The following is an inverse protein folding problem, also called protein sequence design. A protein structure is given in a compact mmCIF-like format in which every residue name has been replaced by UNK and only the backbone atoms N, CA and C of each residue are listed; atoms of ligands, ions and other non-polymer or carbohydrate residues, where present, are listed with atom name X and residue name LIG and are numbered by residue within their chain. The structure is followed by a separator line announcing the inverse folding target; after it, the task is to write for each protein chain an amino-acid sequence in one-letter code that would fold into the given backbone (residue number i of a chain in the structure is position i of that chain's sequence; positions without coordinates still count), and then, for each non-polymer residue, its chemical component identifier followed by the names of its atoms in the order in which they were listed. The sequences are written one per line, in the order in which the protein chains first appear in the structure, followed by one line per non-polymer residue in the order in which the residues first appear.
data_IF_983230046597
#
_entry.id   IF_983230046597
#
_cell.length_a   1.000
_cell.length_b   1.000
_cell.length_c   1.000
_cell.angle_alpha   90.00
_cell.angle_beta   90.00
_cell.angle_gamma   90.00
#
_symmetry.space_group_name_H-M   'P 1'
#
loop_
_entity.id
_entity.type
_entity.pdbx_description
1 polymer ?
#
# COMPACT_ATOMS: atom_id res chain seq x y z
N UNK A 1 -13.59 16.01 10.43
CA UNK A 1 -13.99 17.26 9.19
C UNK A 1 -15.32 17.52 10.19
N UNK A 2 -14.88 19.50 9.93
CA UNK A 2 -16.15 20.40 10.09
C UNK A 2 -16.30 20.41 8.71
N UNK A 3 -16.95 19.80 8.14
CA UNK A 3 -17.99 20.72 7.27
C UNK A 3 -19.40 20.33 7.27
N UNK A 4 -20.10 21.55 7.42
CA UNK A 4 -21.59 21.11 7.44
C UNK A 4 -22.36 20.12 7.00
N UNK A 5 -22.96 19.02 7.23
CA UNK A 5 -23.89 18.19 6.51
C UNK A 5 -24.57 19.20 5.13
N UNK A 6 -24.71 18.84 3.97
CA UNK A 6 -25.54 19.48 3.00
C UNK A 6 -26.92 19.95 3.21
N UNK A 7 -27.52 20.76 3.02
CA UNK A 7 -29.02 21.16 3.57
C UNK A 7 -29.53 20.29 2.86
N UNK A 8 -29.13 19.23 1.78
CA UNK A 8 -30.14 18.42 1.15
C UNK A 8 -30.12 17.08 2.14
N UNK A 9 -28.88 16.98 2.34
CA UNK A 9 -28.69 16.04 3.42
C UNK A 9 -29.35 15.51 4.91
N UNK A 10 -29.60 16.72 5.19
CA UNK A 10 -30.53 16.42 6.82
C UNK A 10 -31.67 16.86 6.03
N UNK A 11 -32.52 17.63 5.25
CA UNK A 11 -34.09 17.17 4.40
C UNK A 11 -34.37 15.93 3.99
N UNK A 12 -33.21 14.89 4.00
CA UNK A 12 -33.77 13.50 3.81
C UNK A 12 -33.64 12.48 4.33
N UNK A 13 -33.48 12.95 5.88
CA UNK A 13 -33.88 11.71 6.74
C UNK A 13 -34.63 11.23 7.56
N UNK A 14 -35.01 10.35 6.91
CA UNK A 14 -36.64 9.55 7.54
C UNK A 14 -35.70 8.53 8.34
N UNK A 15 -36.28 8.45 9.49
CA UNK A 15 -35.39 7.63 10.32
C UNK A 15 -35.81 6.25 9.97
N UNK A 16 -36.70 5.51 9.46
CA UNK A 16 -36.97 4.07 9.28
C UNK A 16 -36.06 3.88 8.08
N UNK A 17 -35.74 4.58 6.85
CA UNK A 17 -35.19 4.54 5.96
C UNK A 17 -33.47 4.48 6.13
N UNK A 18 -33.20 5.63 6.87
CA UNK A 18 -32.00 5.52 7.47
C UNK A 18 -31.94 4.06 8.41
N UNK A 19 -32.13 4.01 8.68
CA UNK A 19 -32.31 2.22 9.75
C UNK A 19 -31.90 1.06 8.37
N UNK A 20 -32.62 1.04 7.25
CA UNK A 20 -32.41 0.02 6.80
C UNK A 20 -31.16 0.75 5.66
N UNK A 21 -31.04 1.68 5.06
CA UNK A 21 -29.54 2.03 4.14
C UNK A 21 -28.65 1.34 5.31
N UNK A 22 -28.59 1.75 6.80
CA UNK A 22 -27.06 0.98 7.36
C UNK A 22 -27.15 -0.56 7.37
N UNK A 23 -28.37 -1.26 7.78
CA UNK A 23 -28.53 -2.46 7.58
C UNK A 23 -28.36 -2.98 6.07
N UNK A 24 -28.78 -2.45 4.91
CA UNK A 24 -27.81 -2.50 3.76
C UNK A 24 -26.32 -1.90 3.32
N UNK A 25 -25.95 -1.28 4.14
CA UNK A 25 -24.28 -0.69 3.92
C UNK A 25 -23.63 -1.92 4.50
N UNK A 26 -24.22 -2.69 5.84
CA UNK A 26 -23.56 -3.20 6.60
C UNK A 26 -23.14 -4.98 6.22
N UNK A 27 -24.45 -5.08 5.73
CA UNK A 27 -24.67 -6.53 5.06
C UNK A 27 -23.94 -6.55 3.56
N UNK A 28 -23.11 -5.45 3.00
CA UNK A 28 -22.09 -5.59 2.11
C UNK A 28 -20.57 -6.09 2.97
N UNK A 29 -20.77 -5.47 3.93
CA UNK A 29 -19.84 -4.99 4.69
C UNK A 29 -19.19 -6.20 5.79
N UNK A 30 -20.13 -7.37 5.68
CA UNK A 30 -20.04 -8.65 6.47
C UNK A 30 -19.21 -9.72 6.22
N UNK A 31 -18.78 -10.31 6.72
CA UNK A 31 -17.68 -11.26 6.59
C UNK A 31 -17.97 -12.93 5.64
N UNK A 32 -19.92 -12.64 5.94
CA UNK A 32 -20.42 -13.88 5.13
C UNK A 32 -20.45 -13.28 3.90
N UNK A 33 -20.43 -12.69 3.27
CA UNK A 33 -21.19 -11.78 1.76
C UNK A 33 -19.75 -12.76 1.17
N UNK A 34 -20.37 -13.68 0.38
CA UNK A 34 -20.02 -14.80 -0.45
C UNK A 34 -19.54 -14.08 -2.00
N UNK A 35 -18.17 -13.46 -1.90
CA UNK A 35 -17.72 -13.02 -2.89
C UNK A 35 -16.91 -13.88 -3.27
N UNK A 36 -16.34 -14.24 -4.96
CA UNK A 36 -15.50 -15.35 -5.67
C UNK A 36 -14.11 -14.63 -5.06
N UNK A 37 -13.63 -13.77 -4.64
CA UNK A 37 -12.50 -12.67 -4.59
C UNK A 37 -12.07 -12.73 -3.08
N UNK A 38 -11.02 -12.50 -2.94
CA UNK A 38 -10.31 -12.48 -1.51
C UNK A 38 -11.19 -11.08 -0.69
N UNK A 39 -10.68 -10.35 -1.68
CA UNK A 39 -10.68 -8.66 -1.13
C UNK A 39 -12.15 -7.99 -1.77
N UNK A 40 -12.80 -7.27 -1.31
CA UNK A 40 -13.58 -5.97 -1.63
C UNK A 40 -13.04 -4.76 -2.15
N UNK A 41 -13.72 -4.08 -3.35
CA UNK A 41 -12.95 -2.84 -3.97
C UNK A 41 -14.44 -2.45 -3.68
N UNK A 42 -13.93 -1.22 -2.58
CA UNK A 42 -15.17 -0.13 -2.42
C UNK A 42 -15.33 0.98 -3.41
N UNK A 43 -16.15 1.43 -3.43
CA UNK A 43 -16.22 2.76 -4.27
C UNK A 43 -17.73 3.94 -4.15
N UNK A 44 -17.09 4.62 -3.60
CA UNK A 44 -17.74 6.13 -3.31
C UNK A 44 -18.19 6.23 -4.54
N UNK A 45 -19.76 6.11 -4.91
CA UNK A 45 -20.82 6.68 -6.01
C UNK A 45 -20.92 7.90 -5.71
N UNK A 46 -20.79 9.04 -6.45
CA UNK A 46 -21.89 10.64 -6.70
C UNK A 46 -22.97 10.69 -6.80
N UNK A 47 -23.79 11.71 -6.79
CA UNK A 47 -25.15 11.67 -6.83
C UNK A 47 -25.72 11.31 -8.30
N UNK A 48 -26.85 10.41 -8.21
CA UNK A 48 -27.70 10.01 -9.70
C UNK A 48 -27.25 9.06 -10.39
N UNK A 49 -25.78 8.65 -9.42
CA UNK A 49 -24.93 7.03 -10.14
C UNK A 49 -25.80 5.70 -10.06
N UNK A 50 -26.82 5.80 -9.02
CA UNK A 50 -27.70 4.55 -8.70
C UNK A 50 -29.22 5.18 -8.61
N UNK A 51 -30.23 4.08 -9.04
CA UNK A 51 -31.64 4.90 -8.68
C UNK A 51 -32.00 4.91 -7.08
N UNK A 52 -32.36 5.75 -6.43
CA UNK A 52 -32.88 6.19 -5.44
C UNK A 52 -33.45 5.38 -4.28
N UNK A 53 -34.00 4.31 -4.89
CA UNK A 53 -34.33 2.86 -4.12
C UNK A 53 -33.23 1.98 -3.70
N UNK A 54 -31.65 2.20 -4.17
CA UNK A 54 -31.13 1.17 -4.24
C UNK A 54 -29.85 2.04 -3.39
N UNK A 55 -29.56 1.48 -1.82
CA UNK A 55 -28.68 1.81 -1.13
C UNK A 55 -26.86 1.55 -1.62
N UNK A 56 -26.88 0.14 -2.18
CA UNK A 56 -25.55 -0.04 -2.53
C UNK A 56 -25.65 -0.93 -3.75
N UNK A 57 -24.78 -1.23 -4.76
CA UNK A 57 -24.67 -2.30 -6.07
C UNK A 57 -23.29 -3.04 -5.54
N UNK A 58 -23.59 -4.30 -5.91
CA UNK A 58 -22.46 -5.41 -5.88
C UNK A 58 -22.25 -5.51 -7.04
N UNK A 59 -21.09 -6.11 -7.73
CA UNK A 59 -20.83 -6.67 -8.90
C UNK A 59 -19.49 -7.13 -8.92
N UNK A 60 -19.75 -8.29 -9.21
CA UNK A 60 -18.21 -9.28 -8.48
C UNK A 60 -17.94 -9.12 -7.22
N UNK A 61 -16.37 -8.49 -7.56
CA UNK A 61 -16.19 -7.96 -5.89
C UNK A 61 -15.62 -6.69 -5.69
N UNK A 62 -16.61 -5.81 -6.50
CA UNK A 62 -16.94 -4.09 -5.94
C UNK A 62 -17.74 -3.83 -5.65
N UNK A 63 -18.01 -2.62 -4.47
CA UNK A 63 -19.02 -2.60 -3.97
C UNK A 63 -19.47 -1.10 -3.98
N UNK A 64 -20.59 -0.63 -4.79
CA UNK A 64 -20.43 0.66 -5.11
C UNK A 64 -21.70 1.42 -4.19
N UNK A 65 -20.79 2.32 -2.86
CA UNK A 65 -22.00 2.94 -2.20
C UNK A 65 -22.25 4.64 -2.11
N UNK A 66 -23.32 5.00 -2.57
CA UNK A 66 -23.80 6.49 -3.10
C UNK A 66 -23.16 7.20 -1.44
N UNK A 67 -21.98 8.16 -1.61
CA UNK A 67 -21.85 8.82 -0.52
C UNK A 67 -22.97 9.38 0.36
N UNK A 68 -24.05 9.71 -0.20
CA UNK A 68 -25.41 10.54 0.36
C UNK A 68 -26.08 8.84 2.07
N UNK A 69 -26.04 8.08 0.97
CA UNK A 69 -26.48 6.95 1.74
C UNK A 69 -25.24 6.59 2.54
N UNK A 70 -23.61 6.67 2.27
CA UNK A 70 -23.10 6.20 3.80
C UNK A 70 -22.93 7.02 4.51
N UNK A 71 -23.16 8.73 4.53
CA UNK A 71 -23.45 9.51 5.63
C UNK A 71 -24.64 9.46 6.20
N UNK A 72 -25.56 8.39 5.57
CA UNK A 72 -26.87 8.06 6.32
C UNK A 72 -26.75 6.64 7.85
N UNK A 73 -25.74 6.22 7.03
CA UNK A 73 -25.36 4.96 7.76
C UNK A 73 -24.45 5.09 8.86
N UNK A 74 -23.72 6.18 8.27
CA UNK A 74 -22.86 6.85 9.25
C UNK A 74 -23.36 7.23 10.99
N UNK A 75 -24.53 8.08 10.73
CA UNK A 75 -25.24 8.27 11.58
C UNK A 75 -26.05 7.62 12.73
N UNK A 76 -26.76 6.28 12.11
CA UNK A 76 -26.84 4.88 12.54
C UNK A 76 -25.81 4.25 13.50
N UNK A 77 -24.94 3.82 12.23
CA UNK A 77 -23.59 3.26 13.10
C UNK A 77 -22.85 4.33 14.63
N UNK A 78 -22.89 5.51 14.32
CA UNK A 78 -22.34 5.80 15.50
C UNK A 78 -23.24 5.83 16.73
N UNK A 79 -24.75 6.12 16.48
CA UNK A 79 -25.69 5.47 17.64
C UNK A 79 -25.75 4.46 17.94
N UNK A 80 -26.01 3.25 17.13
CA UNK A 80 -24.71 1.71 17.58
C UNK A 80 -24.05 1.88 18.47
N UNK A 81 -22.86 2.51 17.83
CA UNK A 81 -21.33 2.21 17.71
C UNK A 81 -21.39 2.72 19.77
N UNK A 82 -21.82 3.83 20.49
CA UNK A 82 -21.79 4.21 21.65
C UNK A 82 -22.78 3.71 22.36
N UNK A 83 -24.10 3.04 21.82
CA UNK A 83 -24.60 2.88 23.12
C UNK A 83 -23.76 1.17 23.47
N UNK A 84 -23.25 0.56 22.76
CA UNK A 84 -22.57 -0.90 22.78
C UNK A 84 -21.56 -0.76 23.31
N UNK A 85 -19.83 -0.06 22.78
CA UNK A 85 -19.00 0.22 22.63
C UNK A 85 -18.54 -0.64 24.26
N UNK A 86 -19.01 0.07 25.41
CA UNK A 86 -18.66 -0.43 26.39
C UNK A 86 -19.34 -1.03 27.06
N UNK A 87 -20.21 -2.28 26.36
CA UNK A 87 -21.41 -3.37 27.51
C UNK A 87 -20.47 -4.64 26.91
N UNK A 88 -19.21 -4.57 26.31
CA UNK A 88 -18.41 -6.28 26.59
C UNK A 88 -18.72 -7.28 25.24
N UNK A 89 -18.28 -8.19 24.85
CA UNK A 89 -18.31 -8.96 24.10
C UNK A 89 -19.98 -9.58 23.43
N UNK A 90 -20.86 -9.07 24.54
CA UNK A 90 -22.14 -9.99 24.49
C UNK A 90 -23.05 -9.20 23.10
N UNK A 91 -22.15 -7.81 22.68
CA UNK A 91 -22.58 -6.82 21.81
C UNK A 91 -21.33 -6.82 20.64
N UNK A 92 -20.59 -8.03 20.31
CA UNK A 92 -19.51 -7.86 19.57
C UNK A 92 -19.84 -7.91 17.95
N UNK A 93 -21.26 -8.57 17.43
CA UNK A 93 -22.02 -8.13 16.01
C UNK A 93 -22.14 -6.79 15.90
N UNK A 94 -22.61 -6.43 16.99
CA UNK A 94 -23.01 -4.54 17.29
C UNK A 94 -22.30 -3.49 16.56
N UNK A 95 -21.39 -3.97 17.40
CA UNK A 95 -19.48 -3.17 17.52
C UNK A 95 -18.98 -3.23 16.09
N UNK A 96 -18.84 -4.56 15.99
CA UNK A 96 -18.21 -4.80 14.40
C UNK A 96 -18.95 -4.43 13.22
N UNK A 97 -20.41 -4.36 13.51
CA UNK A 97 -21.21 -3.89 12.06
C UNK A 97 -21.23 -2.23 12.00
N UNK A 98 -21.51 -1.74 13.01
CA UNK A 98 -21.19 -0.36 13.34
C UNK A 98 -19.36 0.50 12.91
N UNK A 99 -18.77 -0.28 13.62
CA UNK A 99 -16.89 0.01 13.36
C UNK A 99 -17.09 -0.37 11.97
N UNK A 100 -17.83 -1.03 11.20
CA UNK A 100 -16.74 -1.21 9.89
C UNK A 100 -17.35 -0.24 9.00
N UNK A 101 -18.95 -0.02 9.20
CA UNK A 101 -18.90 1.91 8.30
C UNK A 101 -18.56 2.80 8.89
N UNK A 102 -17.98 3.13 10.33
CA UNK A 102 -17.70 4.14 10.64
C UNK A 102 -16.45 4.29 10.21
N UNK A 103 -15.59 3.14 10.01
CA UNK A 103 -14.06 2.93 9.32
C UNK A 103 -14.03 3.08 7.75
N UNK A 104 -14.99 2.70 7.28
CA UNK A 104 -15.20 3.27 5.69
C UNK A 104 -15.51 4.47 5.39
N UNK A 105 -16.43 4.83 6.44
CA UNK A 105 -16.62 6.63 6.37
C UNK A 105 -15.26 7.32 6.52
N UNK A 106 -14.94 7.18 7.80
CA UNK A 106 -13.16 7.79 8.24
C UNK A 106 -12.21 6.84 8.86
N UNK A 107 -11.72 6.45 8.14
CA UNK A 107 -10.41 5.98 8.17
C UNK A 107 -9.98 5.96 9.41
N UNK A 108 -9.38 7.39 10.46
CA UNK A 108 -8.53 8.02 11.35
C UNK A 108 -9.55 7.56 12.87
N UNK A 109 -10.41 7.22 12.38
CA UNK A 109 -11.67 7.18 13.68
C UNK A 109 -10.93 6.21 14.51
N UNK A 110 -9.85 6.56 15.75
CA UNK A 110 -9.34 5.78 16.70
C UNK A 110 -9.92 4.73 17.66
N UNK A 111 -11.09 5.40 17.88
CA UNK A 111 -12.02 4.59 18.85
C UNK A 111 -12.59 3.40 18.48
N UNK A 112 -13.27 3.67 17.04
CA UNK A 112 -13.71 2.82 16.58
C UNK A 112 -12.68 1.20 16.27
N UNK A 113 -11.42 1.60 15.54
CA UNK A 113 -9.98 0.57 15.47
C UNK A 113 -10.07 -0.17 16.67
N UNK A 114 -9.48 1.04 17.75
CA UNK A 114 -9.45 0.25 19.49
C UNK A 114 -10.36 -0.61 19.93
N UNK A 115 -11.74 -0.24 19.52
CA UNK A 115 -13.26 -1.15 19.65
C UNK A 115 -12.76 -2.86 18.98
N UNK A 116 -12.34 -2.67 17.88
CA UNK A 116 -12.16 -3.64 17.11
C UNK A 116 -11.06 -4.66 17.44
N UNK A 117 -9.97 -3.63 18.13
CA UNK A 117 -8.87 -4.41 18.71
C UNK A 117 -9.25 -5.32 19.27
N UNK A 118 -10.08 -4.20 20.64
CA UNK A 118 -10.73 -4.99 21.83
C UNK A 118 -11.34 -6.13 21.79
N UNK A 119 -12.72 -6.21 20.44
CA UNK A 119 -13.21 -7.39 20.33
C UNK A 119 -12.03 -8.74 19.97
N UNK A 120 -11.16 -8.82 19.55
CA UNK A 120 -10.11 -9.32 18.87
C UNK A 120 -9.15 -9.93 20.48
N UNK A 121 -8.75 -9.04 21.33
CA UNK A 121 -8.36 -10.09 22.38
C UNK A 121 -9.61 -10.35 23.39
N UNK A 122 -10.36 -9.66 23.17
CA UNK A 122 -11.22 -9.90 24.36
C UNK A 122 -11.37 -12.01 24.74
N UNK A 123 -11.27 -12.05 23.60
CA UNK A 123 -11.80 -13.43 23.71
C UNK A 123 -10.78 -14.41 23.50
N UNK A 124 -9.81 -14.45 24.80
CA UNK A 124 -9.03 -15.27 25.54
C UNK A 124 -9.10 -16.58 25.78
N UNK A 125 -10.24 -16.91 25.78
CA UNK A 125 -10.96 -18.26 25.33
C UNK A 125 -10.87 -18.84 24.11
N UNK A 126 -10.61 -18.31 23.16
CA UNK A 126 -10.47 -18.82 21.94
C UNK A 126 -9.51 -19.94 21.54
N UNK A 127 -9.91 -21.38 20.33
CA UNK A 127 -8.82 -21.97 20.56
C UNK A 127 -8.07 -21.04 19.26
N UNK A 128 -6.69 -22.00 18.67
CA UNK A 128 -5.80 -21.15 17.61
C UNK A 128 -6.65 -21.12 16.62
N UNK A 129 -7.47 -21.52 16.25
CA UNK A 129 -8.12 -21.94 14.91
C UNK A 129 -9.04 -20.87 14.81
N UNK A 130 -10.17 -20.73 16.31
CA UNK A 130 -11.29 -19.54 15.89
C UNK A 130 -10.44 -18.33 15.86
N UNK A 131 -8.94 -18.18 16.65
CA UNK A 131 -8.29 -16.85 16.61
C UNK A 131 -8.02 -16.60 15.11
N UNK A 132 -7.51 -17.55 14.53
CA UNK A 132 -7.30 -17.69 12.81
C UNK A 132 -8.39 -16.54 11.65
N UNK A 133 -9.43 -17.15 12.42
CA UNK A 133 -10.05 -17.05 11.17
C UNK A 133 -10.71 -15.70 11.77
N UNK A 134 -10.50 -15.07 12.87
CA UNK A 134 -11.29 -13.54 13.23
C UNK A 134 -9.94 -12.76 12.74
N UNK A 135 -8.55 -13.34 12.90
CA UNK A 135 -7.65 -12.70 11.88
C UNK A 135 -7.77 -12.31 10.78
N UNK A 136 -8.04 -13.59 9.92
CA UNK A 136 -8.33 -13.70 8.53
C UNK A 136 -9.55 -12.30 8.16
N UNK A 137 -10.14 -13.14 8.91
CA UNK A 137 -11.62 -11.88 8.72
C UNK A 137 -11.33 -10.49 8.34
N UNK A 138 -10.70 -9.79 10.13
CA UNK A 138 -10.27 -8.92 9.98
C UNK A 138 -9.15 -7.59 9.36
N UNK A 139 -8.24 -8.92 8.87
CA UNK A 139 -7.26 -8.50 7.57
C UNK A 139 -7.86 -8.09 6.36
N UNK A 140 -9.04 -8.97 5.94
CA UNK A 140 -9.62 -9.01 4.87
C UNK A 140 -10.44 -7.67 4.68
N UNK A 141 -10.97 -7.37 5.96
CA UNK A 141 -11.69 -6.10 5.97
C UNK A 141 -11.02 -4.92 5.83
N UNK A 142 -9.66 -4.21 6.50
CA UNK A 142 -8.36 -3.68 6.60
C UNK A 142 -7.88 -3.39 5.34
N UNK A 143 -7.45 -5.30 4.95
CA UNK A 143 -6.80 -5.08 3.41
C UNK A 143 -7.59 -4.21 2.63
N UNK A 144 -9.32 -4.73 2.25
CA UNK A 144 -9.84 -4.24 1.32
C UNK A 144 -10.33 -2.74 1.23
N UNK A 145 -10.21 -2.05 3.36
CA UNK A 145 -10.31 -0.72 3.18
C UNK A 145 -9.00 -0.53 2.38
N UNK A 146 -7.73 -0.94 2.81
CA UNK A 146 -6.09 0.14 2.00
C UNK A 146 -6.34 -0.14 0.46
N UNK A 147 -6.49 -1.33 0.08
CA UNK A 147 -6.84 -1.73 -1.30
C UNK A 147 -7.94 -0.94 -2.56
N UNK A 148 -8.71 -1.15 -1.85
CA UNK A 148 -10.31 0.20 -2.52
C UNK A 148 -9.70 1.63 -3.54
N UNK A 149 -10.70 2.13 -3.99
CA UNK A 149 -10.70 3.27 -4.99
C UNK A 149 -11.12 4.07 -3.54
N UNK A 150 -10.68 4.15 -2.55
CA UNK A 150 -10.45 4.92 -1.05
C UNK A 150 -9.17 6.20 -1.09
N UNK A 151 -9.04 6.73 -1.43
CA UNK A 151 -7.65 7.84 -1.42
C UNK A 151 -7.90 8.22 0.11
N UNK A 152 -8.48 8.80 1.02
CA UNK A 152 -7.99 8.86 2.13
C UNK A 152 -7.83 7.29 3.28
N UNK A 153 -8.34 5.95 2.86
CA UNK A 153 -8.09 4.94 3.38
C UNK A 153 -6.69 4.35 2.99
N UNK A 154 -6.16 4.25 1.58
CA UNK A 154 -5.16 3.98 1.22
C UNK A 154 -3.74 4.46 1.96
N UNK A 155 -4.05 5.83 2.23
CA UNK A 155 -2.87 6.63 2.88
C UNK A 155 -2.85 6.63 4.25
N UNK A 156 -4.33 5.87 5.06
CA UNK A 156 -4.65 6.05 6.46
C UNK A 156 -3.12 5.41 7.53
N UNK A 157 -2.91 6.56 8.42
CA UNK A 157 -1.81 5.64 9.02
C UNK A 157 -2.97 4.89 10.62
N UNK A 158 -3.54 5.00 10.30
CA UNK A 158 -4.57 4.56 11.95
C UNK A 158 -4.92 2.83 10.88
N UNK A 159 -5.43 2.76 9.92
CA UNK A 159 -5.76 1.27 8.88
C UNK A 159 -3.70 0.38 8.88
N UNK A 160 -2.84 1.37 8.45
CA UNK A 160 -2.10 0.44 8.01
C UNK A 160 -1.24 0.31 9.80
N UNK A 161 -1.63 0.96 10.83
CA UNK A 161 -1.29 0.54 12.12
C UNK A 161 -2.20 -0.68 12.80
N UNK A 162 -3.08 -0.32 12.12
CA UNK A 162 -4.25 -1.78 12.92
C UNK A 162 -3.61 -3.29 11.99
N UNK A 163 -3.42 -3.01 10.94
CA UNK A 163 -2.92 -4.25 10.05
C UNK A 163 -1.87 -4.94 10.89
N UNK A 164 -1.08 -3.69 10.82
CA UNK A 164 0.44 -4.18 11.65
C UNK A 164 0.39 -5.09 12.85
N UNK A 165 -0.51 -4.11 13.91
CA UNK A 165 -1.31 -4.65 15.06
C UNK A 165 -1.77 -6.35 15.32
N UNK A 166 -2.29 -6.26 13.75
CA UNK A 166 -2.77 -7.72 13.45
C UNK A 166 -1.75 -8.88 12.72
N UNK A 167 -0.76 -8.62 11.94
CA UNK A 167 -0.06 -9.85 11.72
C UNK A 167 0.96 -9.81 13.14
N UNK A 168 1.29 -8.64 13.55
CA UNK A 168 2.06 -9.03 15.35
C UNK A 168 1.29 -10.11 15.74
N UNK A 169 0.52 -9.81 15.93
CA UNK A 169 -0.92 -11.12 17.04
C UNK A 169 -0.45 -12.28 15.86
N UNK A 170 -0.66 -12.45 15.01
CA UNK A 170 -0.40 -13.34 14.08
C UNK A 170 0.80 -14.04 14.21
N UNK A 171 2.43 -13.44 13.93
CA UNK A 171 3.64 -13.83 14.58
C UNK A 171 3.45 -14.37 15.73
N UNK A 172 2.81 -13.74 17.08
CA UNK A 172 3.11 -13.97 18.59
C UNK A 172 1.98 -15.69 18.59
N UNK A 173 1.39 -15.81 17.83
CA UNK A 173 0.74 -17.59 17.99
C UNK A 173 1.00 -17.98 17.14
N UNK A 174 2.53 -18.09 16.53
CA UNK A 174 2.82 -18.59 15.45
C UNK A 174 2.08 -19.27 13.96
N UNK A 175 1.14 -18.32 13.86
CA UNK A 175 0.48 -17.77 12.23
C UNK A 175 1.66 -17.70 11.33
N UNK A 176 1.50 -18.27 10.29
CA UNK A 176 1.85 -18.20 8.96
C UNK A 176 2.31 -17.11 8.32
N UNK A 177 3.03 -15.92 8.10
CA UNK A 177 2.73 -14.69 7.58
C UNK A 177 3.25 -14.84 5.83
N UNK A 178 1.94 -14.65 5.22
CA UNK A 178 2.55 -14.95 3.36
C UNK A 178 2.70 -12.96 3.45
N UNK A 179 4.07 -13.17 2.91
CA UNK A 179 4.79 -11.58 2.77
C UNK A 179 4.71 -11.69 1.47
N UNK A 180 5.09 -12.85 0.53
CA UNK A 180 4.75 -12.48 -0.78
C UNK A 180 3.41 -12.03 -1.25
N UNK A 181 2.45 -12.94 -0.81
CA UNK A 181 0.61 -12.61 -1.21
C UNK A 181 0.53 -10.44 -0.60
N UNK A 182 1.16 -10.51 0.56
CA UNK A 182 0.92 -8.70 1.04
C UNK A 182 1.56 -7.92 0.62
N UNK A 183 2.95 -8.61 -0.22
CA UNK A 183 3.22 -7.70 -1.15
C UNK A 183 2.53 -7.59 -2.38
N UNK A 184 1.57 -8.43 -2.87
CA UNK A 184 1.04 -8.26 -4.15
C UNK A 184 -0.16 -7.62 -4.45
N UNK A 185 -0.87 -8.07 -3.23
CA UNK A 185 -2.40 -7.77 -3.43
C UNK A 185 -2.88 -6.60 -2.21
N UNK A 186 -1.47 -6.45 -1.24
CA UNK A 186 -1.92 -5.08 -0.93
C UNK A 186 -0.85 -3.79 -0.94
N UNK A 187 0.24 -4.07 -0.77
CA UNK A 187 1.24 -3.39 -0.32
C UNK A 187 1.11 -2.46 -2.30
N UNK A 188 1.53 -3.62 -3.39
CA UNK A 188 1.09 -3.05 -4.82
C UNK A 188 0.00 -2.36 -5.14
N UNK A 189 -0.95 -2.75 -4.98
CA UNK A 189 -2.37 -2.36 -4.77
C UNK A 189 -2.33 -1.40 -4.41
N UNK A 190 -2.38 -0.77 -2.84
CA UNK A 190 -2.36 0.61 -2.46
C UNK A 190 -1.30 1.59 -3.16
N UNK A 191 -0.21 1.27 -3.36
CA UNK A 191 1.15 2.02 -4.00
C UNK A 191 0.19 2.13 -5.44
N UNK A 192 -0.79 1.25 -6.24
CA UNK A 192 -1.27 1.89 -7.98
C UNK A 192 -2.49 2.93 -7.71
N UNK A 193 -2.89 2.20 -6.27
CA UNK A 193 -4.42 3.13 -6.05
C UNK A 193 -4.35 5.01 -5.86
N UNK A 194 -2.79 4.77 -5.30
CA UNK A 194 -2.14 6.09 -4.70
C UNK A 194 -0.79 6.05 -4.90
N UNK A 195 -0.35 6.72 -6.13
CA UNK A 195 1.14 6.69 -6.26
C UNK A 195 1.95 7.11 -5.54
N UNK A 196 3.30 6.95 -5.21
CA UNK A 196 4.30 7.39 -3.89
C UNK A 196 3.80 7.07 -2.94
N UNK A 197 3.03 6.22 -2.53
CA UNK A 197 1.98 5.47 -1.10
C UNK A 197 3.34 5.21 -0.17
N UNK A 198 3.81 6.06 0.55
CA UNK A 198 4.93 6.15 1.74
C UNK A 198 4.38 5.20 2.57
N UNK A 199 3.17 4.91 3.07
CA UNK A 199 2.74 4.24 4.35
C UNK A 199 2.88 2.78 3.57
N UNK A 200 2.49 2.15 2.43
CA UNK A 200 1.83 1.12 2.07
C UNK A 200 3.92 0.44 1.64
N UNK A 201 4.77 1.29 1.08
CA UNK A 201 5.65 0.82 1.32
C UNK A 201 6.87 0.90 2.57
N UNK A 202 6.43 1.33 3.64
CA UNK A 202 6.97 1.56 4.94
C UNK A 202 6.15 0.49 5.41
N UNK A 203 5.30 0.38 5.33
CA UNK A 203 4.64 -1.14 6.07
C UNK A 203 5.59 -2.09 5.12
N UNK A 204 6.07 -2.37 3.81
CA UNK A 204 6.51 -3.42 3.36
C UNK A 204 8.08 -3.78 3.85
N UNK A 205 8.83 -2.25 4.36
CA UNK A 205 10.01 -2.64 4.86
C UNK A 205 10.21 -2.99 6.43
N UNK A 206 9.12 -3.02 6.88
CA UNK A 206 8.56 -3.57 8.36
C UNK A 206 8.37 -5.18 8.22
N UNK A 207 7.43 -5.18 6.88
CA UNK A 207 7.41 -7.10 6.47
C UNK A 207 8.48 -7.62 6.57
N UNK A 208 9.78 -7.15 5.54
CA UNK A 208 10.56 -7.69 5.34
C UNK A 208 11.57 -7.95 6.61
N UNK A 209 11.30 -7.95 7.63
CA UNK A 209 11.93 -8.17 8.84
C UNK A 209 11.39 -9.90 9.22
N UNK A 210 10.43 -10.01 9.12
CA UNK A 210 10.13 -11.50 8.94
C UNK A 210 10.43 -12.61 7.66
N UNK A 211 11.00 -12.31 6.85
CA UNK A 211 11.79 -12.93 5.77
C UNK A 211 13.39 -12.48 6.20
N UNK A 212 13.85 -12.26 7.05
CA UNK A 212 15.44 -11.82 7.56
C UNK A 212 15.82 -13.54 7.20
N UNK A 213 17.34 -13.56 6.64
CA UNK A 213 17.22 -15.13 6.22
C UNK A 213 16.94 -15.95 5.82
N UNK A 214 15.98 -16.34 5.06
CA UNK A 214 15.45 -16.51 3.84
C UNK A 214 15.62 -15.75 2.80
N UNK A 215 16.75 -15.85 1.61
CA UNK A 215 17.47 -15.61 0.86
C UNK A 215 16.10 -15.42 -0.64
N UNK A 216 15.87 -16.84 -0.39
CA UNK A 216 14.98 -16.60 -1.60
C UNK A 216 13.55 -16.09 -1.61
N UNK A 217 13.17 -16.25 -0.31
CA UNK A 217 12.03 -15.12 0.08
C UNK A 217 11.96 -14.09 -0.65
N UNK A 218 13.12 -13.07 -0.17
CA UNK A 218 13.81 -11.98 0.03
C UNK A 218 14.37 -11.52 -1.25
N UNK A 219 15.19 -12.30 -2.00
CA UNK A 219 15.16 -12.57 -3.94
C UNK A 219 14.27 -12.41 -4.38
N UNK A 220 12.94 -13.50 -3.97
CA UNK A 220 11.66 -12.89 -4.97
C UNK A 220 10.91 -12.09 -4.84
N UNK A 221 10.91 -11.41 -3.49
CA UNK A 221 10.69 -9.90 -3.40
C UNK A 221 10.90 -9.29 -4.27
N UNK A 222 12.53 -9.15 -4.34
CA UNK A 222 13.07 -8.00 -4.52
C UNK A 222 12.96 -8.14 -6.02
N UNK A 223 12.97 -9.05 -7.00
CA UNK A 223 12.07 -9.31 -8.21
C UNK A 223 10.94 -8.75 -8.68
N UNK A 224 10.04 -9.05 -7.56
CA UNK A 224 8.14 -8.63 -8.24
C UNK A 224 8.76 -7.24 -7.58
N UNK A 225 9.32 -6.77 -7.09
CA UNK A 225 8.97 -4.77 -6.89
C UNK A 225 9.82 -4.36 -7.54
N UNK A 226 11.29 -5.21 -8.27
CA UNK A 226 11.50 -4.68 -9.22
C UNK A 226 10.71 -4.22 -10.73
N UNK A 227 10.13 -5.31 -11.19
CA UNK A 227 9.10 -5.63 -11.71
C UNK A 227 7.73 -4.47 -11.72
N UNK A 228 7.38 -4.36 -10.69
CA UNK A 228 6.49 -3.40 -10.71
C UNK A 228 6.79 -2.23 -10.93
N UNK A 229 8.19 -1.53 -10.34
CA UNK A 229 8.85 -0.69 -10.41
C UNK A 229 9.23 -0.16 -11.74
N UNK A 230 9.64 -1.17 -12.64
CA UNK A 230 9.60 -0.60 -13.78
C UNK A 230 7.91 -0.09 -14.70
N UNK A 231 7.20 -0.72 -14.28
CA UNK A 231 5.90 -0.15 -14.74
C UNK A 231 5.54 1.09 -14.17
N UNK A 232 6.00 1.32 -12.83
CA UNK A 232 5.72 2.75 -12.20
C UNK A 232 7.21 4.06 -11.75
N UNK A 233 7.56 4.40 -13.53
CA UNK A 233 8.82 4.83 -13.37
C UNK A 233 8.86 5.92 -12.57
N UNK A 234 8.03 6.80 -12.22
CA UNK A 234 7.73 8.32 -11.26
C UNK A 234 7.34 7.78 -9.72
N UNK A 235 7.74 6.34 -9.54
CA UNK A 235 6.92 6.15 -8.11
C UNK A 235 8.32 6.44 -7.01
N UNK A 236 8.73 7.35 -6.38
CA UNK A 236 9.62 7.04 -5.40
C UNK A 236 9.86 6.27 -4.29
N UNK A 237 8.72 5.81 -3.70
CA UNK A 237 8.64 5.52 -2.75
C UNK A 237 8.78 3.73 -3.12
N UNK A 238 8.43 3.03 -4.16
CA UNK A 238 8.84 2.11 -4.52
C UNK A 238 10.37 1.60 -4.86
N UNK A 239 10.91 2.86 -5.76
CA UNK A 239 12.16 2.98 -5.87
C UNK A 239 12.66 3.02 -5.08
N UNK A 240 12.63 4.01 -3.66
CA UNK A 240 13.56 3.97 -2.17
C UNK A 240 13.10 2.56 -1.22
N UNK A 241 12.19 2.08 -1.59
CA UNK A 241 12.00 0.50 -1.10
C UNK A 241 12.49 -0.58 -1.83
N UNK A 242 13.28 -0.70 -3.11
CA UNK A 242 14.02 -1.43 -3.85
C UNK A 242 15.29 -1.33 -3.11
N UNK A 243 15.89 -0.15 -3.52
CA UNK A 243 16.96 0.31 -3.11
C UNK A 243 17.41 -0.07 -1.51
N UNK A 244 16.25 0.18 -0.57
CA UNK A 244 16.85 -0.12 0.84
C UNK A 244 16.92 -2.08 1.41
N UNK A 245 16.07 -2.83 -0.27
CA UNK A 245 16.55 -4.24 0.05
C UNK A 245 17.57 -4.28 -0.22
N UNK A 246 18.39 -3.73 -1.70
CA UNK A 246 19.70 -3.73 -2.54
C UNK A 246 20.43 -3.59 -1.28
N UNK A 247 20.28 -2.51 -0.10
CA UNK A 247 21.45 -2.50 0.44
C UNK A 247 21.42 -2.79 1.60
N UNK A 248 20.32 -3.70 2.00
CA UNK A 248 20.45 -4.74 3.37
C UNK A 248 21.65 -5.81 3.43
N UNK A 249 21.44 -6.03 4.53
CA UNK A 249 22.64 -7.07 4.95
C UNK A 249 22.61 -8.20 4.58
N UNK A 250 21.07 -8.61 4.77
CA UNK A 250 20.50 -9.74 4.15
C UNK A 250 21.00 -10.01 2.58
N UNK A 251 20.73 -8.70 1.79
CA UNK A 251 21.15 -9.39 0.33
C UNK A 251 22.38 -9.13 -0.10
N UNK A 252 23.21 -8.21 0.86
CA UNK A 252 24.63 -8.26 0.76
C UNK A 252 25.39 -9.60 1.28
N UNK A 253 24.96 -10.53 1.98
CA UNK A 253 25.23 -11.94 2.40
C UNK A 253 24.69 -12.77 1.33
N UNK A 254 24.05 -12.33 0.31
CA UNK A 254 23.07 -13.41 -0.26
C UNK A 254 24.24 -14.05 -1.67
N UNK A 255 24.09 -14.95 -1.91
CA UNK A 255 25.09 -15.42 -3.25
C UNK A 255 25.11 -14.31 -4.37
N UNK A 256 26.57 -13.95 -4.85
CA UNK A 256 26.65 -13.12 -6.23
C UNK A 256 26.11 -11.48 -6.01
N UNK A 257 26.15 -10.81 -4.57
CA UNK A 257 25.49 -9.66 -4.26
C UNK A 257 25.63 -8.65 -5.01
N UNK A 258 26.89 -8.73 -5.43
CA UNK A 258 27.84 -7.04 -6.44
C UNK A 258 27.14 -7.40 -8.11
N UNK A 259 27.13 -8.66 -8.36
CA UNK A 259 26.51 -9.35 -9.69
C UNK A 259 25.36 -9.19 -9.72
N UNK A 260 24.29 -9.13 -8.82
CA UNK A 260 22.91 -9.52 -8.28
C UNK A 260 22.47 -7.80 -8.81
N UNK A 261 22.96 -6.98 -8.11
CA UNK A 261 22.57 -5.58 -7.86
C UNK A 261 23.60 -4.76 -9.32
N UNK A 262 24.42 -5.37 -9.89
CA UNK A 262 24.56 -4.89 -10.99
C UNK A 262 23.64 -5.14 -12.28
N UNK A 263 23.28 -6.92 -12.02
CA UNK A 263 21.91 -6.85 -13.30
C UNK A 263 20.79 -6.32 -12.92
N UNK A 264 20.55 -6.06 -11.33
CA UNK A 264 19.19 -5.16 -11.79
C UNK A 264 19.71 -3.79 -11.81
N UNK A 265 20.96 -3.15 -11.79
CA UNK A 265 21.08 -1.73 -12.47
C UNK A 265 21.18 -1.48 -13.69
N UNK A 266 21.61 -2.76 -14.68
CA UNK A 266 21.60 -3.04 -16.02
C UNK A 266 20.46 -3.33 -16.66
N UNK A 267 19.16 -3.99 -16.57
CA UNK A 267 18.02 -4.05 -16.78
C UNK A 267 17.51 -2.75 -16.69
N UNK A 268 17.35 -2.15 -15.63
CA UNK A 268 16.19 -0.81 -15.10
C UNK A 268 17.11 0.76 -16.53
N UNK A 269 18.48 0.59 -16.63
CA UNK A 269 19.29 1.02 -17.83
C UNK A 269 18.85 0.95 -18.77
N UNK A 270 18.87 -0.15 -18.83
CA UNK A 270 18.10 -0.84 -20.76
C UNK A 270 16.78 -0.43 -20.67
N UNK A 271 15.98 -1.04 -19.45
CA UNK A 271 14.28 -0.04 -20.11
C UNK A 271 14.60 1.36 -19.81
N UNK A 272 15.04 2.09 -18.92
CA UNK A 272 15.01 3.39 -19.06
C UNK A 272 15.50 4.23 -20.52
N UNK A 273 16.23 3.66 -20.64
CA UNK A 273 17.11 4.03 -22.41
C UNK A 273 15.96 3.63 -23.18
N UNK A 274 15.38 2.59 -23.29
CA UNK A 274 14.76 1.74 -24.31
C UNK A 274 13.30 2.47 -24.32
N UNK A 275 12.54 2.76 -23.35
CA UNK A 275 11.97 3.48 -23.56
C UNK A 275 11.70 5.18 -23.12
N UNK A 276 12.57 5.39 -23.00
CA UNK A 276 13.34 6.99 -23.37
C UNK A 276 12.53 7.68 -21.61
N UNK A 277 12.97 6.86 -20.82
CA UNK A 277 12.16 7.78 -19.43
C UNK A 277 12.84 8.27 -18.82
N UNK A 278 12.06 9.34 -18.34
CA UNK A 278 12.89 10.85 -17.94
C UNK A 278 11.91 11.03 -16.44
N UNK A 279 11.64 10.45 -15.60
CA UNK A 279 10.90 10.00 -14.15
C UNK A 279 12.08 10.77 -13.60
N UNK A 280 12.11 11.46 -12.54
CA UNK A 280 13.38 11.40 -11.47
C UNK A 280 13.17 10.41 -10.79
N UNK A 281 12.18 10.14 -10.31
CA UNK A 281 12.22 9.19 -9.02
C UNK A 281 13.28 8.27 -9.55
N UNK A 282 13.25 7.15 -10.83
CA UNK A 282 13.94 6.47 -11.39
C UNK A 282 15.56 6.98 -11.44
N UNK A 283 15.70 8.13 -11.98
CA UNK A 283 17.15 8.55 -12.13
C UNK A 283 17.79 8.40 -10.59
N UNK A 284 17.06 9.25 -9.82
CA UNK A 284 17.17 9.25 -8.31
C UNK A 284 17.55 7.63 -7.73
N UNK A 285 16.81 6.58 -7.98
CA UNK A 285 17.66 5.30 -7.57
C UNK A 285 19.03 5.14 -8.31
N UNK A 286 19.11 5.13 -9.63
CA UNK A 286 19.88 4.89 -10.70
C UNK A 286 21.29 5.71 -9.82
N UNK A 287 21.38 7.01 -9.76
CA UNK A 287 22.28 7.62 -9.06
C UNK A 287 22.63 6.94 -7.45
N UNK A 288 21.75 6.94 -6.85
CA UNK A 288 22.16 6.72 -5.13
C UNK A 288 22.11 5.19 -5.32
N UNK A 289 22.35 3.93 -6.48
CA UNK A 289 22.03 2.55 -6.37
C UNK A 289 23.86 2.69 -7.06
N UNK A 290 24.33 3.13 -8.20
CA UNK A 290 25.45 3.52 -8.56
C UNK A 290 26.51 3.26 -7.02
N UNK A 291 26.11 5.07 -6.97
CA UNK A 291 26.80 5.61 -5.66
C UNK A 291 27.22 4.68 -4.49
N UNK A 292 26.33 3.86 -4.06
CA UNK A 292 26.17 3.08 -3.15
C UNK A 292 27.77 1.59 -2.81
N UNK A 293 28.15 1.42 -4.10
CA UNK A 293 29.34 1.15 -4.46
C UNK A 293 28.48 -0.83 -4.73
N UNK A 294 29.48 -1.47 -4.18
CA UNK A 294 29.07 -2.70 -4.49
C UNK A 294 28.40 -3.42 -5.97
N UNK A 295 29.08 -2.92 -7.07
CA UNK A 295 28.42 -2.72 -8.40
C UNK A 295 29.70 -3.00 -8.88
N UNK A 296 29.57 -3.83 -10.55
CA UNK A 296 30.23 -3.85 -11.66
C UNK A 296 30.66 -2.65 -11.72
N UNK A 297 32.23 -2.51 -12.80
CA UNK A 297 32.81 -0.96 -13.53
C UNK A 297 31.79 -1.10 -14.71
N UNK A 298 31.16 -2.72 -15.21
CA UNK A 298 30.54 -2.51 -15.91
C UNK A 298 29.10 -1.56 -16.37
N UNK A 299 28.45 -1.92 -15.03
CA UNK A 299 27.01 -1.11 -14.72
C UNK A 299 27.30 0.46 -15.01
N UNK A 300 28.66 0.47 -13.91
CA UNK A 300 29.23 1.80 -13.43
C UNK A 300 29.02 2.94 -14.82
N UNK A 301 30.39 2.03 -16.02
CA UNK A 301 29.94 2.64 -16.75
C UNK A 301 29.28 3.22 -18.07
N UNK A 302 28.46 1.85 -17.66
CA UNK A 302 27.09 1.94 -18.66
C UNK A 302 26.02 3.24 -18.02
N UNK A 303 26.05 3.41 -16.72
CA UNK A 303 25.26 4.57 -16.19
C UNK A 303 25.74 5.66 -16.56
N UNK A 304 27.26 6.00 -16.56
CA UNK A 304 27.85 7.17 -16.86
C UNK A 304 27.52 7.60 -18.11
N UNK A 305 28.04 6.71 -19.26
CA UNK A 305 27.78 6.92 -20.62
C UNK A 305 26.34 7.38 -20.87
N UNK A 306 24.98 6.63 -20.20
CA UNK A 306 23.96 6.89 -20.53
C UNK A 306 23.71 8.58 -20.30
N UNK A 307 24.26 8.81 -19.00
CA UNK A 307 24.12 10.26 -18.37
C UNK A 307 24.48 11.04 -19.33
N UNK A 308 25.30 10.72 -20.34
CA UNK A 308 26.44 11.59 -21.38
C UNK A 308 25.56 11.69 -22.23
N UNK A 309 25.04 10.71 -22.48
CA UNK A 309 23.90 10.62 -24.10
C UNK A 309 22.99 11.35 -23.84
N UNK A 310 21.85 11.64 -22.76
CA UNK A 310 21.27 12.29 -22.62
C UNK A 310 21.13 13.64 -22.28
N UNK A 311 22.76 14.08 -21.83
CA UNK A 311 22.77 15.04 -21.77
C UNK A 311 23.04 16.07 -23.25
N UNK A 312 23.56 15.43 -23.83
CA UNK A 312 24.00 15.81 -25.70
C UNK A 312 23.09 15.84 -26.24
N UNK A 313 21.65 14.58 -26.06
CA UNK A 313 19.97 15.20 -27.18
C UNK A 313 19.30 15.83 -26.98
N UNK A 314 19.53 17.22 -28.16
CA UNK A 314 18.96 18.46 -27.73
C UNK A 314 17.42 18.39 -27.78
N UNK A 315 16.72 17.41 -27.79
CA UNK A 315 14.86 17.58 -28.04
C UNK A 315 14.24 17.58 -26.69
N UNK A 316 15.06 17.16 -25.76
CA UNK A 316 13.78 17.20 -24.00
C UNK A 316 14.98 18.29 -23.15
N UNK A 317 14.68 19.33 -22.67
CA UNK A 317 14.56 20.26 -21.79
C UNK A 317 14.93 19.61 -20.27
N UNK A 318 13.55 18.86 -20.36
CA UNK A 318 13.10 18.18 -18.30
C UNK A 318 14.54 17.07 -18.67
N UNK A 319 14.66 15.86 -19.44
CA UNK A 319 15.50 14.67 -19.20
C UNK A 319 16.92 15.55 -19.20
N UNK A 320 17.34 16.30 -19.88
CA UNK A 320 18.43 17.28 -19.31
C UNK A 320 18.58 17.46 -18.14
N UNK A 321 17.65 17.97 -17.32
CA UNK A 321 17.79 18.59 -16.24
C UNK A 321 17.80 17.80 -15.54
N UNK A 322 17.24 16.51 -15.66
CA UNK A 322 17.23 15.26 -14.59
C UNK A 322 18.46 14.49 -14.56
N UNK A 323 18.99 14.03 -15.98
CA UNK A 323 20.18 13.99 -16.12
C UNK A 323 21.53 14.13 -15.77
N UNK A 324 21.41 15.79 -15.98
CA UNK A 324 22.44 16.52 -15.31
C UNK A 324 22.79 16.62 -13.91
N UNK A 325 21.68 16.91 -13.10
CA UNK A 325 21.53 16.53 -11.62
C UNK A 325 21.46 15.40 -11.35
N UNK A 326 21.79 13.98 -11.84
CA UNK A 326 21.85 12.67 -11.51
C UNK A 326 23.02 12.78 -11.44
N UNK A 327 23.94 13.13 -12.77
CA UNK A 327 25.69 13.43 -13.13
C UNK A 327 26.24 13.89 -11.87
N UNK A 328 25.79 15.43 -11.80
CA UNK A 328 26.74 16.04 -11.21
C UNK A 328 26.12 15.71 -9.56
N UNK A 329 25.37 15.17 -8.76
CA UNK A 329 25.17 14.59 -7.84
C UNK A 329 26.04 13.54 -7.27
N UNK A 330 26.51 12.31 -8.34
CA UNK A 330 26.95 11.53 -8.50
C UNK A 330 28.97 11.78 -8.56
N UNK A 331 29.29 12.89 -9.12
CA UNK A 331 30.41 13.24 -9.02
C UNK A 331 30.93 14.13 -7.57
N UNK A 332 29.61 14.32 -6.96
CA UNK A 332 29.73 14.87 -5.71
C UNK A 332 29.92 14.19 -4.63
N UNK A 333 29.58 12.74 -4.54
CA UNK A 333 28.80 11.77 -3.65
C UNK A 333 29.14 10.73 -3.94
N UNK A 334 29.19 10.66 -5.29
CA UNK A 334 29.99 9.03 -5.55
C UNK A 334 31.36 8.71 -5.23
N UNK A 335 31.40 7.27 -4.82
CA UNK A 335 33.21 6.87 -4.53
C UNK A 335 33.60 7.49 -5.34
N UNK A 336 35.20 8.11 -4.82
CA UNK A 336 36.61 8.41 -5.00
C UNK A 336 36.57 7.31 -6.28
N UNK A 337 36.66 7.68 -7.54
CA UNK A 337 37.10 6.79 -8.17
C UNK A 337 37.93 7.91 -9.49
N UNK A 338 39.25 7.79 -9.12
CA UNK A 338 40.22 8.80 -10.38
C UNK A 338 39.66 7.71 -11.70
N UNK A 339 39.25 8.75 -12.60
CA UNK A 339 38.90 8.45 -14.06
C UNK A 339 40.57 7.97 -13.92
N UNK A 340 41.13 6.58 -14.52
CA UNK A 340 41.94 6.05 -15.60
C UNK A 340 42.38 7.03 -16.93
N UNK A 341 43.51 7.62 -16.75
CA UNK A 341 43.95 8.62 -17.49
C UNK A 341 44.75 7.87 -18.76
N UNK A 342 43.55 7.32 -19.66
CA UNK A 342 44.11 6.78 -20.82
C UNK A 342 43.03 6.63 -22.01
N UNK A 343 42.47 7.01 -22.69
CA UNK A 343 42.91 7.30 -23.34
C UNK A 343 42.88 9.02 -24.00
N UNK A 344 43.48 9.55 -24.13
CA UNK A 344 43.78 10.76 -24.84
C UNK A 344 45.50 9.81 -26.14
N UNK A 345 45.09 9.48 -26.91
CA UNK A 345 45.98 9.16 -28.70
C UNK A 345 45.32 8.89 -29.63
#
# INVERSE_FOLDING_TARGET
MSRALDKDAISSINASDSQKVYDDVVKVLGPYYSLSHELIDFELLGKGQLPENVNTVVLENSVGIPKIKLVQAFVIARKVFFKFKDLGTEYSKEIRDATSVILLTDPEHLTACNARKRLIQSIRTKSVSELEMDLKSELRFVDSLLTSHLNRHTKSPTLWSHRRWLLELCQSKDLPLNVSRDLTLVVMVAAERHPRNYYAWSHMRWLMKSVEGDETAYLTIIHNVKKWCLGHPGDTSGWSFLLSCLSSPTFLTATSPIDQKSLTCEEVIGMAISLRWKEESLWVFLRTLVASGNITEKCRFAFLQTLEDFKNSSDDARGQRISQSAHEWYLEYGPDIRVPQSIKT
#
